data_IF_399408262253
#
_entry.id   IF_399408262253
#
_cell.length_a   1.000
_cell.length_b   1.000
_cell.length_c   1.000
_cell.angle_alpha   90.00
_cell.angle_beta   90.00
_cell.angle_gamma   90.00
#
_symmetry.space_group_name_H-M   'P 1'
#
loop_
_entity.id
_entity.type
_entity.pdbx_description
1 polymer ?
#
# COMPACT_ATOMS: atom_id res chain seq x y z
N UNK A 1 1.07 2.80 -0.49
CA UNK A 1 2.58 2.31 0.06
C UNK A 1 2.84 0.22 -0.60
N UNK A 2 1.48 -0.52 0.28
CA UNK A 2 1.51 -1.60 -0.66
C UNK A 2 1.02 -1.84 -2.05
N UNK A 3 0.29 -0.90 -2.45
CA UNK A 3 -0.01 0.03 -3.83
C UNK A 3 1.14 -0.25 -4.69
N UNK A 4 2.09 0.51 -4.28
CA UNK A 4 3.65 0.69 -4.84
C UNK A 4 3.90 -0.86 -4.77
N UNK A 5 4.13 -2.04 -4.00
CA UNK A 5 4.45 -3.22 -4.35
C UNK A 5 4.09 -3.91 -4.85
N UNK A 6 2.80 -3.64 -5.23
CA UNK A 6 1.79 -4.43 -6.31
C UNK A 6 2.01 -3.86 -7.88
N UNK A 7 2.34 -2.76 -7.63
CA UNK A 7 2.25 -2.07 -9.01
C UNK A 7 3.80 -2.27 -9.48
N UNK A 8 4.69 -2.63 -8.77
CA UNK A 8 5.80 -3.40 -9.03
C UNK A 8 6.25 -4.69 -9.64
N UNK A 9 4.91 -5.36 -8.92
CA UNK A 9 4.94 -6.69 -9.85
C UNK A 9 4.21 -7.25 -10.74
N UNK A 10 3.43 -6.44 -10.74
CA UNK A 10 1.76 -6.44 -11.52
C UNK A 10 2.31 -5.67 -12.75
N UNK A 11 3.16 -5.18 -13.11
CA UNK A 11 4.02 -4.57 -14.00
C UNK A 11 5.19 -4.64 -14.65
N UNK A 12 5.44 -5.50 -13.87
CA UNK A 12 7.12 -6.07 -13.90
C UNK A 12 8.15 -4.22 -14.15
N UNK A 13 7.95 -3.90 -13.63
CA UNK A 13 8.24 -2.61 -13.25
C UNK A 13 9.15 -2.27 -12.09
N UNK A 14 10.78 -1.62 -12.24
CA UNK A 14 11.61 -1.26 -11.27
C UNK A 14 10.53 -0.03 -10.49
N UNK A 15 10.81 -0.43 -9.20
CA UNK A 15 10.08 0.15 -8.00
C UNK A 15 10.35 2.01 -7.88
N UNK A 16 11.73 2.17 -8.53
CA UNK A 16 12.62 3.64 -8.79
C UNK A 16 11.31 4.15 -10.29
N UNK A 17 10.68 3.10 -10.78
CA UNK A 17 9.89 3.72 -11.92
C UNK A 17 8.38 4.31 -11.54
N UNK A 18 7.93 4.12 -10.29
CA UNK A 18 6.64 3.96 -9.37
C UNK A 18 7.18 5.61 -8.79
N UNK A 19 6.07 6.34 -9.41
CA UNK A 19 5.59 7.74 -8.22
C UNK A 19 4.18 7.66 -7.69
N UNK A 20 4.60 8.26 -6.11
CA UNK A 20 3.25 8.57 -5.48
C UNK A 20 2.74 10.14 -6.07
N UNK A 21 1.89 10.45 -5.91
CA UNK A 21 1.19 11.85 -6.13
C UNK A 21 -0.17 11.82 -5.52
N UNK A 22 -0.38 13.16 -4.40
CA UNK A 22 -1.42 13.54 -3.61
C UNK A 22 -2.54 13.42 -4.21
N UNK A 23 -3.65 13.30 -4.54
CA UNK A 23 -4.89 13.20 -5.26
C UNK A 23 -6.09 13.19 -4.23
N UNK A 24 -6.30 14.74 -3.57
CA UNK A 24 -7.30 14.64 -2.33
C UNK A 24 -8.63 14.35 -3.04
N UNK A 25 -9.03 14.50 -4.59
CA UNK A 25 -10.35 14.83 -4.74
C UNK A 25 -10.39 13.02 -5.13
N UNK A 26 -9.68 12.08 -5.49
CA UNK A 26 -9.71 10.61 -6.16
C UNK A 26 -10.75 10.49 -7.11
N UNK A 27 -10.61 11.53 -7.91
CA UNK A 27 -11.10 11.32 -9.52
C UNK A 27 -10.13 10.36 -10.54
N UNK A 28 -8.62 11.66 -10.82
CA UNK A 28 -7.93 10.16 -11.30
C UNK A 28 -7.41 9.21 -10.18
N UNK A 29 -7.86 8.11 -10.89
CA UNK A 29 -7.44 6.78 -10.00
C UNK A 29 -5.62 6.14 -10.33
N UNK A 30 -4.91 6.39 -11.56
CA UNK A 30 -3.79 6.47 -11.74
C UNK A 30 -3.27 7.07 -13.37
N UNK A 31 -2.21 6.88 -13.29
CA UNK A 31 -1.24 7.84 -14.25
C UNK A 31 -0.21 6.54 -15.22
N UNK A 32 0.19 6.45 -16.22
CA UNK A 32 1.20 6.62 -16.93
C UNK A 32 1.76 7.40 -17.64
N UNK A 33 3.12 7.70 -17.38
CA UNK A 33 3.89 8.33 -18.68
C UNK A 33 4.68 7.90 -19.52
N UNK A 34 4.64 8.43 -20.49
CA UNK A 34 5.68 7.83 -21.88
C UNK A 34 6.60 8.41 -21.93
N UNK A 35 7.98 8.15 -22.91
CA UNK A 35 8.62 8.62 -23.57
C UNK A 35 8.63 9.69 -24.20
N UNK A 36 7.82 10.45 -24.58
CA UNK A 36 7.65 11.60 -25.55
C UNK A 36 6.83 12.67 -24.69
N UNK A 37 6.96 12.22 -23.33
CA UNK A 37 6.04 12.96 -22.28
C UNK A 37 4.71 13.29 -22.00
N UNK A 38 3.91 12.17 -22.84
CA UNK A 38 2.28 12.04 -22.49
C UNK A 38 2.32 11.58 -21.40
N UNK A 39 1.15 11.93 -20.69
CA UNK A 39 0.31 11.21 -19.55
C UNK A 39 -0.57 10.83 -19.77
N UNK A 40 -0.90 9.16 -19.43
CA UNK A 40 -2.42 8.95 -20.07
C UNK A 40 -2.78 9.12 -18.34
N UNK A 41 -4.17 8.96 -18.08
CA UNK A 41 -4.74 8.81 -17.20
C UNK A 41 -5.99 8.16 -17.02
N UNK A 42 -6.70 7.39 -16.05
CA UNK A 42 -7.81 7.00 -15.61
C UNK A 42 -8.60 7.66 -14.66
N UNK A 43 -9.79 8.23 -15.40
CA UNK A 43 -10.47 9.22 -14.48
C UNK A 43 -12.00 8.40 -14.27
N UNK A 44 -12.41 8.75 -13.10
CA UNK A 44 -13.62 8.20 -12.80
C UNK A 44 -14.26 8.60 -11.44
N UNK A 45 -15.67 8.38 -11.08
CA UNK A 45 -15.97 8.36 -9.85
C UNK A 45 -15.53 7.55 -8.59
N UNK A 46 -15.07 7.45 -7.78
CA UNK A 46 -14.55 6.50 -6.73
C UNK A 46 -15.92 4.70 -6.08
N UNK A 47 -15.99 4.22 -7.90
CA UNK A 47 -16.79 3.24 -7.49
C UNK A 47 -15.95 2.23 -7.84
N UNK A 48 -15.91 0.81 -7.29
CA UNK A 48 -15.19 -0.15 -7.17
C UNK A 48 -16.10 -1.02 -8.85
N UNK A 49 -17.33 -0.76 -8.64
CA UNK A 49 -18.00 -0.93 -10.08
C UNK A 49 -17.43 -1.21 -11.45
N UNK A 50 -16.61 -0.01 -11.52
CA UNK A 50 -15.94 0.78 -12.87
C UNK A 50 -14.67 -0.57 -12.82
N UNK A 51 -13.88 -0.70 -12.23
CA UNK A 51 -12.49 -1.50 -12.13
C UNK A 51 -12.88 -3.48 -12.08
N UNK A 52 -14.23 -3.49 -11.68
CA UNK A 52 -14.26 -4.79 -11.41
C UNK A 52 -15.09 -5.21 -12.65
N UNK A 53 -15.88 -4.35 -13.14
CA UNK A 53 -16.51 -4.69 -14.49
C UNK A 53 -15.28 -4.76 -15.65
N UNK A 54 -14.84 -4.08 -15.82
CA UNK A 54 -13.61 -3.92 -16.89
C UNK A 54 -13.10 -5.45 -16.68
N UNK A 55 -12.54 -5.51 -15.46
CA UNK A 55 -11.33 -6.37 -15.26
C UNK A 55 -12.27 -7.96 -15.69
N UNK A 56 -13.72 -8.67 -15.52
CA UNK A 56 -14.69 -9.37 -16.06
C UNK A 56 -15.21 -9.29 -17.15
N UNK A 57 -14.88 -7.75 -18.20
CA UNK A 57 -15.21 -7.92 -19.56
C UNK A 57 -14.15 -7.80 -20.30
N UNK A 58 -13.16 -7.77 -19.85
CA UNK A 58 -11.86 -7.11 -20.75
C UNK A 58 -12.01 -7.90 -22.32
N UNK A 59 -11.54 -7.23 -23.14
CA UNK A 59 -11.44 -6.02 -23.97
C UNK A 59 -12.74 -5.43 -24.08
N UNK A 60 -13.96 -5.85 -23.35
CA UNK A 60 -15.15 -5.03 -24.08
C UNK A 60 -15.78 -4.49 -22.69
N UNK A 61 -16.33 -3.01 -23.20
CA UNK A 61 -16.69 -2.15 -22.40
C UNK A 61 -18.23 -2.11 -22.17
N UNK A 62 -19.15 -2.86 -21.19
CA UNK A 62 -20.29 -3.11 -20.85
C UNK A 62 -21.32 -1.39 -20.45
N UNK A 63 -22.41 -1.07 -20.97
CA UNK A 63 -22.80 -0.04 -20.43
C UNK A 63 -23.28 -0.15 -18.88
N UNK A 64 -23.10 0.99 -18.40
CA UNK A 64 -23.68 1.18 -16.91
C UNK A 64 -24.78 2.49 -16.31
N UNK A 65 -25.69 2.08 -15.89
CA UNK A 65 -26.31 3.10 -15.35
C UNK A 65 -26.21 3.73 -14.09
N UNK A 66 -25.09 3.40 -13.54
CA UNK A 66 -24.41 4.68 -12.39
C UNK A 66 -24.15 5.96 -12.45
N UNK A 67 -23.68 6.79 -11.60
CA UNK A 67 -23.35 8.46 -11.75
C UNK A 67 -22.16 8.18 -12.55
N UNK A 68 -21.95 9.17 -13.59
CA UNK A 68 -20.69 9.58 -14.45
C UNK A 68 -20.13 10.93 -14.24
N UNK A 69 -19.07 11.07 -13.93
CA UNK A 69 -18.05 12.17 -13.82
C UNK A 69 -18.86 13.38 -14.70
N UNK A 70 -18.68 14.41 -13.87
CA UNK A 70 -19.54 15.70 -14.30
C UNK A 70 -17.97 16.22 -14.26
N UNK A 71 -16.70 16.90 -15.14
CA UNK A 71 -15.61 17.43 -14.87
C UNK A 71 -16.21 18.40 -14.47
N UNK A 72 -17.42 19.36 -15.22
CA UNK A 72 -17.63 20.74 -14.72
C UNK A 72 -17.98 20.79 -13.83
N UNK A 73 -19.01 19.71 -12.84
CA UNK A 73 -18.95 19.89 -11.55
C UNK A 73 -18.07 20.01 -10.89
N UNK A 74 -17.03 19.33 -11.00
CA UNK A 74 -16.32 19.22 -10.33
C UNK A 74 -14.99 20.07 -9.77
N UNK A 75 -14.92 20.95 -10.74
CA UNK A 75 -14.42 22.25 -11.08
C UNK A 75 -12.86 22.35 -10.65
N UNK A 76 -12.15 21.66 -9.75
CA UNK A 76 -10.31 21.84 -9.48
C UNK A 76 -10.01 20.19 -8.66
N UNK A 77 -8.74 19.86 -9.51
CA UNK A 77 -8.29 18.80 -9.24
C UNK A 77 -6.89 19.02 -8.50
N UNK A 78 -6.37 18.75 -7.46
CA UNK A 78 -5.42 19.10 -6.89
C UNK A 78 -4.23 17.90 -6.44
N UNK A 79 -2.85 18.41 -6.81
CA UNK A 79 -1.62 17.23 -6.55
C UNK A 79 -1.08 18.09 -5.83
N UNK A 80 -0.58 17.35 -4.86
CA UNK A 80 0.89 17.42 -4.36
C UNK A 80 1.83 16.47 -3.91
N UNK A 81 3.27 16.67 -3.82
CA UNK A 81 4.14 15.44 -3.34
C UNK A 81 4.01 14.53 -1.88
N UNK A 82 4.22 13.31 -1.39
CA UNK A 82 3.78 12.86 -0.50
C UNK A 82 5.09 13.51 0.59
N UNK A 83 4.48 13.46 2.09
CA UNK A 83 5.21 13.91 3.10
C UNK A 83 5.59 12.60 3.65
N UNK A 84 6.69 11.97 3.29
CA UNK A 84 7.72 11.25 4.11
C UNK A 84 7.82 10.99 5.58
N UNK A 85 8.27 12.25 5.82
CA UNK A 85 8.10 12.21 7.03
C UNK A 85 6.49 12.23 8.16
N UNK A 86 5.66 12.82 7.54
CA UNK A 86 4.40 12.48 8.30
C UNK A 86 4.01 11.23 8.20
N UNK A 87 3.96 10.31 7.13
CA UNK A 87 3.89 8.69 6.32
C UNK A 87 4.61 8.28 5.85
N UNK A 88 5.36 7.62 7.85
CA UNK A 88 6.66 7.00 7.20
C UNK A 88 6.52 5.65 7.03
N UNK A 89 5.31 5.25 7.07
CA UNK A 89 5.13 3.73 5.67
C UNK A 89 4.98 3.63 4.23
N UNK A 90 4.94 4.71 4.11
CA UNK A 90 4.91 5.01 2.48
C UNK A 90 6.31 4.54 2.26
N UNK A 91 7.42 5.32 3.07
CA UNK A 91 8.99 5.31 2.58
C UNK A 91 9.51 3.50 3.11
N UNK A 92 8.62 3.35 3.62
CA UNK A 92 9.12 1.75 4.34
C UNK A 92 8.92 0.71 3.42
N UNK A 93 7.81 1.24 2.57
CA UNK A 93 6.94 0.32 1.39
C UNK A 93 8.16 0.54 0.09
N UNK A 94 8.53 1.43 -0.25
CA UNK A 94 9.47 2.01 -0.97
C UNK A 94 10.56 1.27 -0.42
N UNK A 95 11.59 1.05 0.47
CA UNK A 95 12.23 0.37 1.03
C UNK A 95 12.60 -0.85 0.63
N UNK A 96 11.08 -1.78 1.53
CA UNK A 96 11.07 -3.24 1.12
C UNK A 96 10.78 -3.76 0.17
N UNK A 97 10.22 -2.58 -0.87
CA UNK A 97 10.25 -3.58 -2.29
C UNK A 97 11.75 -3.40 -2.97
N UNK A 98 12.36 -2.16 -2.42
CA UNK A 98 13.96 -2.17 -3.16
C UNK A 98 14.68 -3.29 -2.56
N UNK A 99 14.51 -3.75 -1.34
CA UNK A 99 15.27 -4.79 -0.76
C UNK A 99 14.03 -6.52 -1.55
N UNK A 100 13.03 -6.52 -1.89
CA UNK A 100 12.94 -7.78 -2.19
C UNK A 100 12.60 -8.84 -1.11
N UNK A 101 12.86 -9.75 -1.67
CA UNK A 101 13.14 -10.99 -0.59
C UNK A 101 11.32 -10.67 0.59
N UNK A 102 11.67 -11.28 1.89
CA UNK A 102 10.60 -11.23 2.54
C UNK A 102 9.90 -10.55 2.83
N UNK A 103 10.55 -9.16 2.79
CA UNK A 103 10.59 -7.90 3.44
C UNK A 103 9.36 -7.06 3.02
N UNK A 104 8.79 -7.12 1.70
CA UNK A 104 7.08 -6.98 1.47
C UNK A 104 6.19 -7.75 2.23
N UNK A 105 6.29 -8.91 2.37
CA UNK A 105 5.31 -9.56 3.34
C UNK A 105 5.64 -9.49 4.91
N UNK A 106 6.92 -9.21 5.38
CA UNK A 106 7.01 -8.52 6.77
C UNK A 106 5.90 -7.22 6.80
N UNK A 107 6.30 -6.60 6.13
CA UNK A 107 5.50 -4.72 6.32
C UNK A 107 4.53 -5.14 6.09
N UNK A 108 3.55 -6.22 5.33
CA UNK A 108 2.53 -6.20 5.06
C UNK A 108 1.47 -7.25 6.43
N UNK A 109 2.58 -7.98 7.32
CA UNK A 109 1.39 -8.67 8.25
C UNK A 109 2.20 -7.96 10.03
N UNK A 110 3.16 -7.08 9.54
CA UNK A 110 3.26 -5.89 10.81
C UNK A 110 2.20 -5.09 11.15
N UNK A 111 2.09 -4.80 9.61
CA UNK A 111 1.04 -3.46 9.20
C UNK A 111 -0.77 -4.36 9.93
N UNK A 112 -0.69 -5.75 9.18
CA UNK A 112 -1.93 -5.87 9.63
C UNK A 112 -2.22 -6.47 11.09
N UNK A 113 -1.11 -6.36 11.73
CA UNK A 113 -1.16 -6.88 13.24
C UNK A 113 -1.50 -5.56 13.94
N UNK A 114 -0.46 -4.81 13.59
CA UNK A 114 -0.80 -3.32 14.23
C UNK A 114 -1.76 -2.59 14.10
N UNK A 115 -2.82 -2.64 12.84
CA UNK A 115 -3.85 -1.88 12.74
C UNK A 115 -4.68 -2.89 13.62
N UNK A 116 -4.79 -3.84 13.40
CA UNK A 116 -5.61 -4.67 14.43
C UNK A 116 -5.76 -4.27 16.03
N UNK A 117 -4.30 -3.61 16.69
CA UNK A 117 -4.04 -3.24 17.57
C UNK A 117 -4.46 -2.08 17.89
N UNK A 118 -4.28 -0.87 16.77
CA UNK A 118 -4.91 0.35 17.16
C UNK A 118 -6.33 0.05 17.05
N UNK A 119 -7.60 -0.66 16.04
CA UNK A 119 -8.88 -0.65 16.19
C UNK A 119 -9.43 -1.38 17.00
N UNK A 120 -8.51 -2.15 18.15
CA UNK A 120 -8.87 -2.32 19.51
C UNK A 120 -8.61 -1.39 20.72
N UNK A 121 -8.00 -0.24 20.22
CA UNK A 121 -7.48 0.54 21.19
C UNK A 121 -6.19 0.10 22.33
N UNK A 122 -5.44 -0.88 21.21
CA UNK A 122 -4.62 -1.18 22.76
C UNK A 122 -3.12 -0.40 22.28
N UNK A 123 -3.04 0.37 20.66
CA UNK A 123 -2.09 1.23 20.94
C UNK A 123 -2.83 2.88 19.98
N UNK A 124 -2.07 3.89 20.28
CA UNK A 124 -2.41 4.65 19.18
C UNK A 124 -1.82 4.83 17.98
N UNK A 125 -2.50 5.74 17.11
CA UNK A 125 -2.30 5.60 15.33
C UNK A 125 -0.47 5.58 15.36
N UNK A 126 0.18 6.44 16.27
CA UNK A 126 1.72 6.73 15.61
C UNK A 126 2.67 5.28 15.81
N UNK A 127 1.90 4.37 16.64
CA UNK A 127 2.59 3.64 16.57
C UNK A 127 2.29 2.35 16.04
N UNK A 128 1.97 2.33 14.98
CA UNK A 128 1.58 1.87 14.07
C UNK A 128 2.52 1.49 13.03
N UNK A 129 3.36 2.74 12.43
CA UNK A 129 4.48 2.73 12.37
C UNK A 129 6.05 2.18 12.74
N UNK A 130 6.05 2.58 13.90
CA UNK A 130 6.97 2.23 15.04
C UNK A 130 7.36 0.96 14.62
N UNK A 131 6.10 0.02 15.38
CA UNK A 131 6.28 -1.64 15.21
C UNK A 131 6.53 -1.87 14.07
N UNK A 132 6.05 -1.65 12.37
CA UNK A 132 6.32 -2.07 11.30
C UNK A 132 7.75 -1.94 10.90
N UNK A 133 8.38 -0.78 11.17
CA UNK A 133 9.71 -0.33 10.95
C UNK A 133 11.05 -1.70 12.35
N UNK A 134 10.08 -1.56 13.07
CA UNK A 134 10.78 -2.55 14.52
C UNK A 134 10.36 -4.35 13.83
N UNK A 135 9.61 -4.15 13.36
CA UNK A 135 9.60 -6.05 12.95
C UNK A 135 10.51 -6.09 11.53
N UNK A 136 10.91 -4.54 10.72
CA UNK A 136 10.80 -4.94 9.08
C UNK A 136 13.00 -4.51 9.79
N UNK A 137 13.20 -4.30 10.68
CA UNK A 137 14.56 -4.06 10.96
C UNK A 137 15.02 -5.28 11.88
N UNK A 138 13.86 -6.42 12.33
CA UNK A 138 14.48 -7.61 13.20
C UNK A 138 14.63 -8.23 12.01
N UNK A 139 13.99 -8.78 10.98
CA UNK A 139 14.01 -9.45 9.66
C UNK A 139 14.96 -9.66 9.09
N UNK A 140 15.63 -11.15 8.79
CA UNK A 140 16.40 -11.64 8.30
C UNK A 140 15.71 -12.71 7.04
N UNK A 141 16.23 -12.06 6.17
CA UNK A 141 15.66 -13.20 4.68
C UNK A 141 16.22 -14.63 5.02
N UNK A 142 15.20 -15.50 4.36
CA UNK A 142 15.26 -16.62 4.53
C UNK A 142 16.45 -16.86 3.36
N UNK A 143 17.36 -18.26 2.70
CA UNK A 143 18.35 -18.19 1.75
C UNK A 143 16.88 -18.45 0.93
N UNK A 144 16.49 -19.08 0.68
CA UNK A 144 15.01 -18.88 -0.48
C UNK A 144 13.69 -18.28 -0.50
N UNK A 145 12.70 -17.99 -1.15
CA UNK A 145 11.93 -17.11 -0.77
C UNK A 145 10.50 -18.24 -1.34
N UNK A 146 9.92 -19.05 -0.93
CA UNK A 146 8.86 -20.02 -1.97
C UNK A 146 7.25 -20.26 -0.80
N UNK A 147 6.31 -20.70 -1.04
CA UNK A 147 5.09 -20.42 -0.18
C UNK A 147 5.63 -20.70 0.97
N UNK A 148 6.23 -21.80 1.87
CA UNK A 148 6.65 -22.26 2.99
C UNK A 148 7.29 -21.43 3.54
N UNK A 149 8.24 -20.35 3.19
CA UNK A 149 9.25 -19.91 3.71
C UNK A 149 8.26 -18.43 3.74
N UNK A 150 7.13 -18.03 3.25
CA UNK A 150 6.67 -16.58 3.51
C UNK A 150 5.32 -17.11 4.41
N UNK A 151 5.04 -18.52 4.42
CA UNK A 151 3.99 -18.77 5.91
C UNK A 151 4.70 -18.72 7.15
N UNK A 152 6.36 -18.94 6.95
CA UNK A 152 7.20 -18.50 8.11
C UNK A 152 7.40 -17.28 8.23
N UNK A 153 7.77 -16.93 7.47
CA UNK A 153 7.94 -15.03 7.86
C UNK A 153 6.44 -14.07 8.47
N UNK A 154 5.25 -14.84 7.62
CA UNK A 154 4.01 -14.50 8.60
C UNK A 154 4.30 -15.04 9.71
N UNK A 155 3.87 -16.24 10.49
CA UNK A 155 3.94 -16.33 11.82
C UNK A 155 5.19 -15.74 12.68
N UNK A 156 6.58 -15.92 12.11
CA UNK A 156 7.46 -14.91 12.96
C UNK A 156 7.06 -13.69 13.22
N UNK A 157 6.58 -13.21 11.95
CA UNK A 157 6.15 -11.84 12.42
C UNK A 157 4.81 -11.37 13.17
N UNK A 158 3.89 -12.31 13.07
CA UNK A 158 3.43 -11.82 14.23
C UNK A 158 3.69 -11.98 15.65
N UNK A 159 4.19 -13.11 15.98
CA UNK A 159 5.30 -13.56 17.29
C UNK A 159 5.60 -12.22 17.45
N UNK A 160 6.79 -11.55 17.01
CA UNK A 160 7.39 -10.52 16.88
C UNK A 160 6.58 -9.56 17.59
N UNK A 161 5.95 -9.01 16.62
CA UNK A 161 4.80 -7.58 16.93
C UNK A 161 4.06 -8.25 18.33
N UNK A 162 3.22 -9.00 18.43
CA UNK A 162 2.77 -9.63 19.77
C UNK A 162 3.44 -9.11 20.78
N UNK A 163 4.92 -9.75 20.96
CA UNK A 163 5.81 -9.65 22.22
C UNK A 163 5.79 -7.85 22.06
N UNK A 164 5.84 -7.42 20.94
CA UNK A 164 6.49 -6.11 21.19
C UNK A 164 4.92 -5.27 21.97
N UNK A 165 3.81 -5.67 21.75
CA UNK A 165 2.79 -4.95 22.28
C UNK A 165 2.28 -5.52 23.75
N UNK A 166 2.80 -7.23 23.44
CA UNK A 166 2.85 -7.16 25.37
C UNK A 166 3.82 -6.78 26.01
N UNK A 167 5.35 -6.07 25.79
CA UNK A 167 5.95 -5.25 27.03
C UNK A 167 5.49 -4.00 26.58
N UNK A 168 5.14 -2.92 26.02
CA UNK A 168 3.99 -1.99 26.08
C UNK A 168 3.11 -2.05 26.42
N UNK A 169 2.36 -2.71 27.07
CA UNK A 169 1.57 -3.30 27.68
C UNK A 169 1.37 -3.21 29.35
N UNK A 170 2.88 -3.18 29.77
CA UNK A 170 3.19 -3.87 30.93
C UNK A 170 3.84 -2.06 31.47
N UNK A 171 4.14 -1.25 30.28
CA UNK A 171 4.80 -0.23 30.62
C UNK A 171 3.69 1.13 30.62
N UNK A 172 2.30 0.67 30.43
CA UNK A 172 1.02 1.63 30.67
C UNK A 172 -0.08 1.95 31.63
N UNK A 173 0.46 1.22 32.81
CA UNK A 173 -0.04 0.61 34.33
C UNK A 173 1.07 1.71 35.19
#
# INVERSE_FOLDING_TARGET
GLEVIEAHHLFDLPVDQIEVVIHPQSIIHSMVEFNDGAVIAQMGVPDMKVPIQYALTFPERLPRKDPTLDLAAMGQLTFASPDYEKFPCLKMAFESCRKGGGYPAVLSVANEVAVAAFLEERIPFGKIAELIQEALDHHEDPSEINFETILEIDRKTREFVFGLLAESSYLAK
#
